data_IF_560445325839
#
_entry.id   IF_560445325839
#
_cell.length_a   1.000
_cell.length_b   1.000
_cell.length_c   1.000
_cell.angle_alpha   90.00
_cell.angle_beta   90.00
_cell.angle_gamma   90.00
#
_symmetry.space_group_name_H-M   'P 1'
#
loop_
_entity.id
_entity.type
_entity.pdbx_description
1 polymer ?
#
# COMPACT_ATOMS: atom_id res chain seq x y z
N UNK A 1 24.07 -6.04 17.00
CA UNK A 1 24.49 -7.21 16.04
C UNK A 1 24.77 -8.57 16.80
N UNK A 2 24.89 -8.57 18.01
CA UNK A 2 24.55 -10.13 18.89
C UNK A 2 23.15 -10.93 18.37
N UNK A 3 22.12 -10.14 18.35
CA UNK A 3 21.00 -10.74 18.54
C UNK A 3 20.80 -11.50 17.19
N UNK A 4 20.84 -10.19 16.23
CA UNK A 4 20.96 -10.94 14.66
C UNK A 4 21.35 -12.18 14.29
N UNK A 5 22.87 -12.20 15.24
CA UNK A 5 23.77 -13.23 14.30
C UNK A 5 23.06 -14.44 15.06
N UNK A 6 22.52 -14.31 16.51
CA UNK A 6 21.81 -15.43 16.98
C UNK A 6 20.55 -15.58 16.28
N UNK A 7 19.69 -14.99 16.29
CA UNK A 7 18.88 -15.89 15.19
C UNK A 7 18.82 -15.75 14.22
N UNK A 8 19.96 -15.48 13.76
CA UNK A 8 20.44 -16.39 11.95
C UNK A 8 20.95 -17.54 12.35
N UNK A 9 21.52 -17.85 13.44
CA UNK A 9 21.88 -19.39 13.35
C UNK A 9 20.79 -20.07 14.33
N UNK A 10 19.81 -19.73 15.21
CA UNK A 10 18.67 -19.93 15.43
C UNK A 10 17.38 -20.40 14.10
N UNK A 11 17.32 -19.57 13.43
CA UNK A 11 16.75 -19.80 11.82
C UNK A 11 17.37 -21.06 11.25
N UNK A 12 18.37 -21.31 11.01
CA UNK A 12 19.21 -22.18 10.41
C UNK A 12 18.68 -23.79 10.74
N UNK A 13 19.42 -23.39 12.45
CA UNK A 13 18.96 -24.83 13.54
C UNK A 13 17.67 -25.11 13.43
N UNK A 14 16.78 -24.09 13.65
CA UNK A 14 15.07 -24.95 14.15
C UNK A 14 13.90 -24.09 13.13
N UNK A 15 14.10 -23.81 12.32
CA UNK A 15 13.32 -22.94 11.43
C UNK A 15 13.50 -23.57 10.00
N UNK A 16 14.53 -23.14 9.16
CA UNK A 16 14.76 -23.73 8.41
C UNK A 16 14.63 -24.97 7.36
N UNK A 17 14.65 -26.42 8.12
CA UNK A 17 14.09 -27.23 8.38
C UNK A 17 12.84 -27.34 7.22
N UNK A 18 11.45 -26.86 8.08
CA UNK A 18 10.49 -26.79 8.11
C UNK A 18 10.20 -25.61 6.68
N UNK A 19 11.11 -24.87 6.27
CA UNK A 19 11.08 -23.52 5.28
C UNK A 19 11.73 -23.97 3.96
N UNK A 20 12.46 -24.96 4.06
CA UNK A 20 13.09 -25.30 2.40
C UNK A 20 12.65 -25.75 1.59
N UNK A 21 11.97 -26.93 1.45
CA UNK A 21 10.61 -26.87 -0.05
C UNK A 21 10.25 -25.59 -0.14
N UNK A 22 9.63 -25.02 0.62
CA UNK A 22 8.81 -23.07 0.41
C UNK A 22 9.56 -22.72 -0.99
N UNK A 23 11.20 -22.25 0.20
CA UNK A 23 12.15 -21.72 -0.45
C UNK A 23 12.45 -22.35 -1.79
N UNK A 24 12.81 -23.94 -2.10
CA UNK A 24 13.15 -24.15 -3.23
C UNK A 24 11.84 -24.05 -4.21
N UNK A 25 10.46 -24.01 -3.93
CA UNK A 25 9.74 -23.43 -4.78
C UNK A 25 9.88 -22.35 -5.18
N UNK A 26 10.32 -21.40 -4.26
CA UNK A 26 10.33 -19.64 -4.57
C UNK A 26 11.29 -18.81 -5.08
N UNK A 27 12.56 -20.08 -4.72
CA UNK A 27 13.48 -19.32 -5.51
C UNK A 27 13.72 -19.67 -7.56
N UNK A 28 12.37 -20.51 -7.91
CA UNK A 28 11.78 -20.61 -9.27
C UNK A 28 11.14 -19.12 -9.79
N UNK A 29 10.47 -19.18 -8.67
CA UNK A 29 9.74 -17.57 -8.93
C UNK A 29 8.81 -16.91 -7.86
N UNK A 30 8.44 -15.88 -7.52
CA UNK A 30 7.47 -15.17 -6.67
C UNK A 30 6.09 -14.58 -7.81
N UNK A 31 4.56 -15.07 -7.11
CA UNK A 31 3.60 -14.47 -7.39
C UNK A 31 2.76 -14.08 -5.98
N UNK A 32 3.33 -13.15 -5.03
CA UNK A 32 2.33 -12.26 -4.51
C UNK A 32 1.16 -12.18 -4.85
N UNK A 33 0.70 -12.04 -3.65
CA UNK A 33 -0.86 -11.82 -3.97
C UNK A 33 -0.91 -10.10 -3.71
N UNK A 34 -0.53 -9.30 -3.01
CA UNK A 34 -0.72 -8.09 -2.49
C UNK A 34 0.70 -7.45 -2.59
N UNK A 35 0.21 -5.99 -3.46
CA UNK A 35 1.83 -4.90 -2.82
C UNK A 35 1.40 -4.74 -1.24
N UNK A 36 2.18 -5.04 -0.55
CA UNK A 36 1.78 -4.08 1.03
C UNK A 36 2.87 -2.76 1.19
N UNK A 37 2.64 -1.87 1.08
CA UNK A 37 3.24 -0.45 1.31
C UNK A 37 2.97 -0.45 2.89
N UNK A 38 4.20 -0.15 3.62
CA UNK A 38 3.96 0.19 4.87
C UNK A 38 5.21 1.17 5.66
N UNK A 39 5.51 1.49 6.50
CA UNK A 39 6.55 2.48 7.08
C UNK A 39 7.92 1.60 7.35
N UNK A 40 9.08 2.13 7.46
CA UNK A 40 9.99 1.74 8.11
C UNK A 40 10.00 1.45 9.23
N UNK A 41 9.00 1.89 10.44
CA UNK A 41 8.92 1.85 11.60
C UNK A 41 9.39 0.78 12.16
N UNK A 42 10.46 0.19 12.71
CA UNK A 42 10.70 -1.38 13.16
C UNK A 42 9.42 -2.00 14.11
N UNK A 43 8.47 -1.13 14.48
CA UNK A 43 7.16 -1.84 14.90
C UNK A 43 6.33 -2.49 14.30
N UNK A 44 6.28 -2.14 12.96
CA UNK A 44 4.83 -2.43 11.81
C UNK A 44 6.01 -3.58 11.31
N UNK A 45 5.50 -4.67 11.37
CA UNK A 45 6.11 -5.84 10.86
C UNK A 45 5.03 -6.57 10.19
N UNK A 46 4.50 -6.46 8.84
CA UNK A 46 3.66 -6.73 8.16
C UNK A 46 3.22 -8.11 8.14
N UNK A 47 4.04 -8.71 7.71
CA UNK A 47 4.03 -10.73 8.04
C UNK A 47 3.54 -11.11 9.07
N UNK A 48 4.21 -10.61 10.10
CA UNK A 48 3.65 -10.65 11.85
C UNK A 48 2.33 -10.76 12.00
N UNK A 49 1.58 -9.58 12.03
CA UNK A 49 0.18 -9.11 11.94
C UNK A 49 -0.91 -10.10 10.76
N UNK A 50 -0.40 -10.14 9.52
CA UNK A 50 -1.14 -10.60 8.49
C UNK A 50 -1.00 -12.39 8.21
N UNK A 51 -0.11 -12.47 9.38
CA UNK A 51 0.40 -13.95 9.33
C UNK A 51 0.63 -14.65 8.04
N UNK A 52 1.29 -13.87 7.30
CA UNK A 52 1.50 -14.21 5.95
C UNK A 52 3.08 -14.99 5.67
N UNK A 53 2.65 -16.11 4.81
CA UNK A 53 4.60 -16.95 4.38
C UNK A 53 4.82 -16.03 3.64
N UNK A 54 6.51 -16.69 3.40
CA UNK A 54 7.48 -16.61 1.97
C UNK A 54 6.72 -16.05 0.89
N UNK A 55 6.47 -15.02 0.22
CA UNK A 55 6.35 -14.98 -1.56
C UNK A 55 4.52 -14.70 -1.02
N UNK A 56 3.98 -14.82 -0.05
CA UNK A 56 2.65 -13.89 -0.02
C UNK A 56 2.46 -12.87 -0.46
N UNK A 57 3.34 -11.30 0.04
CA UNK A 57 3.35 -10.31 0.05
C UNK A 57 4.73 -9.75 -0.42
N UNK A 58 4.54 -8.81 -1.59
CA UNK A 58 5.51 -7.75 -1.91
C UNK A 58 5.13 -6.89 -1.41
N UNK A 59 6.95 -5.88 -0.78
CA UNK A 59 6.67 -5.41 0.11
C UNK A 59 7.78 -3.80 0.17
N UNK A 60 6.99 -2.94 0.10
CA UNK A 60 7.83 -1.59 0.01
C UNK A 60 7.91 -0.92 1.61
N UNK A 61 8.78 -0.40 1.86
CA UNK A 61 9.14 0.29 3.37
C UNK A 61 9.73 1.31 3.37
N UNK A 62 9.28 2.26 3.47
CA UNK A 62 9.83 3.67 3.75
C UNK A 62 9.63 4.64 4.66
N UNK A 63 9.94 5.72 5.12
CA UNK A 63 9.67 6.52 6.66
C UNK A 63 8.37 7.24 6.46
N UNK A 64 7.10 6.90 6.94
CA UNK A 64 5.66 7.32 6.70
C UNK A 64 4.54 6.58 5.61
N UNK A 65 5.51 5.32 5.27
CA UNK A 65 4.47 4.44 4.06
C UNK A 65 3.93 5.62 2.97
N UNK A 66 4.85 6.35 2.62
CA UNK A 66 4.74 7.19 1.31
C UNK A 66 4.81 6.98 0.19
N UNK A 67 4.04 7.23 -0.95
CA UNK A 67 4.22 7.41 -2.23
C UNK A 67 4.32 8.95 -3.00
N UNK A 68 5.37 8.98 -3.65
CA UNK A 68 5.29 10.33 -4.39
C UNK A 68 4.12 10.24 -5.55
N UNK A 69 3.57 10.94 -5.88
CA UNK A 69 2.52 11.29 -7.04
C UNK A 69 3.41 11.51 -8.28
N UNK A 70 2.72 10.43 -9.17
CA UNK A 70 3.14 10.42 -10.46
C UNK A 70 3.19 11.49 -11.10
N UNK A 71 4.22 12.42 -11.67
CA UNK A 71 4.01 13.19 -12.33
C UNK A 71 4.11 13.21 -14.03
N UNK A 72 3.36 12.69 -14.87
CA UNK A 72 3.50 12.42 -16.18
C UNK A 72 3.86 13.60 -17.21
N UNK A 73 3.31 15.08 -16.64
CA UNK A 73 2.94 16.29 -17.33
C UNK A 73 4.67 16.96 -17.76
N UNK A 74 5.73 16.98 -16.77
CA UNK A 74 7.17 17.38 -16.62
C UNK A 74 7.98 16.24 -17.39
N UNK A 75 7.74 16.31 -18.53
CA UNK A 75 8.89 15.62 -19.47
C UNK A 75 10.34 15.59 -18.60
N UNK A 76 10.37 15.91 -17.64
CA UNK A 76 11.96 16.18 -17.33
C UNK A 76 12.44 15.90 -16.01
N UNK A 77 11.11 15.21 -15.42
CA UNK A 77 11.30 14.66 -13.93
C UNK A 77 10.60 13.27 -13.63
N UNK A 78 11.55 12.44 -14.48
CA UNK A 78 11.20 10.98 -14.10
C UNK A 78 12.14 11.21 -12.62
N UNK A 79 11.22 12.00 -11.71
CA UNK A 79 12.44 11.42 -10.41
C UNK A 79 12.60 9.87 -9.96
N UNK A 80 13.92 9.17 -9.78
CA UNK A 80 13.98 8.09 -9.69
C UNK A 80 13.58 7.22 -8.06
N UNK A 81 12.24 7.56 -7.89
CA UNK A 81 11.60 6.94 -6.74
C UNK A 81 11.49 5.19 -6.47
N UNK A 82 12.11 4.97 -5.58
CA UNK A 82 12.11 3.39 -5.52
C UNK A 82 10.74 2.61 -5.61
N UNK A 83 10.00 3.75 -4.71
CA UNK A 83 8.70 3.05 -4.84
C UNK A 83 7.61 3.20 -6.25
N UNK A 84 8.18 3.82 -6.62
CA UNK A 84 7.47 3.68 -8.33
C UNK A 84 8.00 2.76 -9.35
N UNK A 85 9.09 1.98 -9.33
CA UNK A 85 9.59 1.23 -9.69
C UNK A 85 9.23 0.17 -9.39
N UNK A 86 8.98 -0.13 -7.98
CA UNK A 86 8.25 -1.39 -6.90
C UNK A 86 6.35 -1.21 -7.61
N UNK A 87 5.96 -0.54 -7.60
CA UNK A 87 4.67 -0.42 -8.11
C UNK A 87 4.35 -0.89 -9.54
N UNK A 88 5.30 -0.53 -10.54
CA UNK A 88 5.31 -0.79 -11.70
C UNK A 88 5.43 -2.27 -12.03
N UNK A 89 6.64 -2.88 -11.09
CA UNK A 89 6.84 -4.20 -11.16
C UNK A 89 6.10 -5.08 -10.58
N UNK A 90 5.57 -4.62 -9.43
CA UNK A 90 3.92 -5.42 -8.68
C UNK A 90 2.68 -5.46 -9.66
N UNK A 91 2.51 -4.49 -10.25
CA UNK A 91 1.46 -3.93 -11.23
C UNK A 91 1.79 -4.99 -12.79
N UNK A 92 3.10 -5.06 -13.28
CA UNK A 92 3.26 -5.60 -14.38
C UNK A 92 3.80 -6.80 -14.66
N UNK A 93 4.32 -6.94 -13.92
CA UNK A 93 4.95 -8.15 -13.73
C UNK A 93 4.85 -9.33 -13.24
N UNK A 94 4.77 -8.74 -11.58
CA UNK A 94 4.17 -9.97 -10.82
C UNK A 94 2.84 -9.87 -10.83
N UNK A 95 1.63 -8.77 -11.51
CA UNK A 95 0.49 -9.24 -11.27
C UNK A 95 -0.62 -9.26 -10.32
N UNK A 96 -0.13 -8.60 -9.06
CA UNK A 96 -0.86 -8.38 -8.04
C UNK A 96 -2.43 -8.02 -8.22
N UNK A 97 -3.37 -8.47 -7.56
CA UNK A 97 -5.06 -7.95 -7.87
C UNK A 97 -5.28 -6.64 -6.55
N UNK A 98 -4.05 -6.64 -5.44
CA UNK A 98 -4.62 -5.91 -4.50
C UNK A 98 -3.05 -5.21 -3.98
N UNK A 99 -3.30 -3.94 -3.66
CA UNK A 99 -2.11 -2.50 -3.17
C UNK A 99 -3.17 -2.23 -1.47
N UNK A 100 -2.21 -2.88 -0.96
CA UNK A 100 -2.39 -2.23 0.86
C UNK A 100 -1.55 -1.05 0.68
N UNK A 101 -1.68 0.28 1.54
CA UNK A 101 -1.28 1.28 2.24
C UNK A 101 -1.52 0.99 3.90
N UNK A 102 -0.23 0.85 4.52
CA UNK A 102 -0.90 0.60 5.65
C UNK A 102 0.46 1.75 6.30
N UNK A 103 -0.44 2.60 6.97
CA UNK A 103 -0.19 3.80 8.01
C UNK A 103 -0.35 3.13 9.35
N UNK A 104 -0.05 3.90 10.63
CA UNK A 104 0.04 3.15 11.85
C UNK A 104 -0.33 4.19 13.05
N UNK A 105 -0.25 3.98 13.96
CA UNK A 105 -0.29 4.92 15.79
C UNK A 105 0.99 4.95 15.16
N UNK A 106 1.56 6.45 15.99
CA UNK A 106 2.73 7.07 17.05
C UNK A 106 4.01 7.10 15.77
N UNK A 107 3.17 7.53 14.42
CA UNK A 107 4.31 7.69 12.93
C UNK A 107 5.55 8.38 13.50
N UNK A 108 6.06 8.11 13.42
CA UNK A 108 7.65 9.01 14.54
C UNK A 108 7.67 10.06 12.14
N UNK A 109 7.31 10.04 11.11
CA UNK A 109 6.92 10.57 9.88
C UNK A 109 5.83 11.79 10.47
N UNK A 110 5.09 11.64 10.66
CA UNK A 110 3.67 12.60 10.76
C UNK A 110 3.78 12.91 12.22
N UNK A 111 4.45 12.62 13.23
CA UNK A 111 4.92 13.70 14.38
C UNK A 111 6.21 14.59 14.03
N UNK A 112 7.01 14.15 12.99
CA UNK A 112 8.15 15.44 12.98
C UNK A 112 7.65 16.07 11.84
N UNK A 113 6.83 15.80 10.67
CA UNK A 113 5.97 17.17 9.90
C UNK A 113 5.02 18.15 11.07
N UNK A 114 4.41 18.01 12.15
CA UNK A 114 3.76 18.30 12.84
C UNK A 114 4.88 18.99 13.78
N UNK A 115 5.83 19.00 13.77
CA UNK A 115 6.68 19.30 14.89
C UNK A 115 7.17 20.86 14.28
N UNK A 116 7.28 21.61 14.00
CA UNK A 116 7.63 23.04 13.25
C UNK A 116 8.69 23.36 14.21
N UNK A 117 9.00 22.93 15.31
CA UNK A 117 10.54 23.19 15.83
C UNK A 117 11.54 22.46 15.41
N UNK A 118 11.18 21.34 14.45
CA UNK A 118 11.89 20.12 14.44
C UNK A 118 12.76 20.52 13.23
N UNK A 119 14.12 20.36 13.05
CA UNK A 119 15.13 20.74 12.36
C UNK A 119 15.41 18.91 11.70
N UNK A 120 15.00 18.77 10.81
CA UNK A 120 14.81 17.68 9.57
C UNK A 120 16.05 17.79 8.91
N UNK A 121 16.70 16.55 8.51
CA UNK A 121 17.62 16.31 7.47
C UNK A 121 17.62 16.87 6.47
N UNK A 122 18.28 17.18 5.22
CA UNK A 122 17.72 17.48 3.74
C UNK A 122 16.95 16.43 3.21
N UNK A 123 17.53 15.11 2.88
CA UNK A 123 16.87 13.86 2.35
C UNK A 123 15.42 14.32 3.13
N UNK A 124 15.81 14.02 4.25
CA UNK A 124 14.15 13.55 4.95
C UNK A 124 13.34 14.92 4.78
N UNK A 125 13.66 15.81 4.99
CA UNK A 125 13.05 16.95 4.63
C UNK A 125 12.22 16.59 2.68
N UNK A 126 13.01 16.55 2.05
CA UNK A 126 12.47 16.48 0.42
C UNK A 126 11.89 14.69 0.33
N UNK A 127 12.02 13.84 1.53
CA UNK A 127 11.43 13.08 1.04
C UNK A 127 9.69 13.23 2.10
N UNK A 128 9.95 13.90 3.04
CA UNK A 128 8.08 14.23 3.72
C UNK A 128 7.83 15.63 3.49
N UNK A 129 8.08 15.89 1.51
CA UNK A 129 7.37 16.83 1.13
C UNK A 129 6.03 15.89 0.34
N UNK A 130 5.97 14.93 0.69
CA UNK A 130 4.96 13.78 -0.01
C UNK A 130 3.77 13.56 1.44
N UNK A 131 4.53 13.90 2.18
CA UNK A 131 2.99 13.93 2.73
C UNK A 131 2.11 15.09 3.53
N UNK A 132 3.43 16.27 2.74
CA UNK A 132 2.47 17.67 3.02
C UNK A 132 0.79 17.78 2.36
N UNK A 133 0.04 17.16 1.32
CA UNK A 133 -1.11 17.37 0.81
C UNK A 133 -1.65 16.99 2.07
N UNK A 134 -1.27 15.98 2.71
CA UNK A 134 -2.07 15.40 4.30
C UNK A 134 -2.33 16.35 4.93
N UNK A 135 -1.13 17.19 5.34
CA UNK A 135 -1.33 18.25 6.65
C UNK A 135 -2.42 19.13 6.06
N UNK A 136 -2.36 19.47 4.43
CA UNK A 136 -3.47 20.56 3.85
C UNK A 136 -4.58 20.02 4.28
N UNK A 137 -4.85 19.22 3.90
CA UNK A 137 -6.29 18.20 4.20
C UNK A 137 -6.70 18.29 5.88
N UNK A 138 -5.97 17.94 6.42
CA UNK A 138 -6.04 18.21 8.10
C UNK A 138 -6.21 19.54 8.35
N UNK A 139 -5.54 20.55 7.90
CA UNK A 139 -5.89 22.05 7.92
C UNK A 139 -7.06 22.54 7.43
N UNK A 140 -7.69 21.86 6.17
CA UNK A 140 -8.82 22.20 5.87
C UNK A 140 -9.64 21.64 6.91
N UNK A 141 -9.45 20.98 7.68
CA UNK A 141 -10.93 20.34 8.30
C UNK A 141 -10.79 18.93 8.00
N UNK A 142 -10.25 18.27 7.44
CA UNK A 142 -10.72 16.54 7.49
C UNK A 142 -10.33 15.74 8.50
N UNK A 143 -10.97 15.39 9.04
CA UNK A 143 -11.36 14.90 10.16
C UNK A 143 -11.99 13.11 10.19
N UNK A 144 -10.94 11.94 10.70
CA UNK A 144 -11.81 10.80 10.54
C UNK A 144 -12.13 10.69 11.53
N UNK A 145 -11.44 10.35 12.57
CA UNK A 145 -11.44 10.21 14.47
C UNK A 145 -11.09 11.42 15.00
N UNK A 146 -11.70 12.37 15.50
CA UNK A 146 -11.98 13.11 16.49
C UNK A 146 -11.07 12.84 17.93
N UNK A 147 -11.28 11.47 18.55
CA UNK A 147 -10.94 11.06 19.51
C UNK A 147 -9.46 10.88 19.31
N UNK A 148 -8.69 10.75 18.19
CA UNK A 148 -7.17 10.58 18.04
C UNK A 148 -6.41 11.57 18.50
N UNK A 149 -5.32 11.88 18.71
CA UNK A 149 -4.51 12.86 18.93
C UNK A 149 -4.34 13.13 17.26
N UNK A 150 -3.74 14.71 17.27
CA UNK A 150 -3.50 15.30 16.03
C UNK A 150 -2.84 14.35 15.08
N UNK A 151 -1.20 13.87 15.25
CA UNK A 151 -0.33 13.14 14.88
C UNK A 151 -0.98 11.98 14.12
N UNK A 152 -1.99 11.16 15.15
CA UNK A 152 -2.56 9.93 14.88
C UNK A 152 -3.74 9.76 13.45
N UNK A 153 -4.19 11.29 13.62
CA UNK A 153 -5.66 11.36 12.69
C UNK A 153 -4.84 11.64 11.33
N UNK A 154 -3.43 12.76 11.51
CA UNK A 154 -2.84 12.79 10.30
C UNK A 154 -1.81 11.59 9.69
N UNK A 155 -2.00 10.49 10.30
CA UNK A 155 -1.39 9.42 9.87
C UNK A 155 -2.77 8.33 8.89
N UNK A 156 -3.92 8.44 9.64
CA UNK A 156 -4.86 8.12 9.06
C UNK A 156 -5.15 9.15 7.62
N UNK A 157 -5.32 10.17 7.93
CA UNK A 157 -5.65 11.21 6.63
C UNK A 157 -4.32 10.67 5.20
N UNK A 158 -2.83 10.48 6.06
CA UNK A 158 -1.83 10.20 5.12
C UNK A 158 -2.33 9.13 4.25
N UNK A 159 -2.71 7.68 4.90
CA UNK A 159 -2.96 7.15 4.18
C UNK A 159 -4.36 6.93 3.30
N UNK A 160 -4.94 7.55 3.00
CA UNK A 160 -5.89 8.16 2.28
C UNK A 160 -5.22 8.77 1.03
N UNK A 161 -4.28 9.74 1.65
CA UNK A 161 -3.85 10.53 0.26
C UNK A 161 -2.60 9.84 -0.26
N UNK A 162 -1.82 8.68 0.31
CA UNK A 162 -1.07 7.63 -0.72
C UNK A 162 -1.70 6.99 -1.56
N UNK A 163 -3.01 6.72 -1.38
CA UNK A 163 -3.69 5.86 -2.50
C UNK A 163 -3.98 7.02 -3.21
N UNK A 164 -4.10 8.22 -3.23
CA UNK A 164 -4.75 9.41 -4.31
C UNK A 164 -3.62 9.67 -4.92
N UNK A 165 -2.21 9.25 -4.42
CA UNK A 165 -0.86 9.25 -4.91
C UNK A 165 -0.68 8.31 -5.78
N UNK A 166 -1.21 7.20 -5.46
CA UNK A 166 -0.89 5.96 -6.00
C UNK A 166 -1.66 6.11 -7.66
N UNK A 167 -3.11 6.18 -7.40
CA UNK A 167 -3.82 6.57 -8.40
C UNK A 167 -3.47 7.63 -9.65
N UNK A 168 -2.13 8.79 -9.16
CA UNK A 168 -1.70 8.87 -10.05
C UNK A 168 -1.05 8.29 -11.50
N UNK A 169 -0.57 7.43 -11.07
CA UNK A 169 0.49 6.02 -12.16
C UNK A 169 -0.45 5.98 -13.05
N UNK A 170 -0.26 5.42 -14.12
CA UNK A 170 -1.18 5.13 -15.77
C UNK A 170 -1.15 3.67 -15.64
N UNK A 171 0.02 2.76 -14.65
CA UNK A 171 -0.34 1.14 -15.05
C UNK A 171 -1.06 0.67 -13.71
N UNK A 172 -1.17 2.01 -12.58
CA UNK A 172 -2.54 1.67 -11.67
C UNK A 172 -3.78 2.18 -11.92
N UNK A 173 -4.07 3.23 -12.77
CA UNK A 173 -5.00 3.81 -13.33
C UNK A 173 -5.63 2.60 -14.31
N UNK A 174 -5.11 2.01 -15.38
CA UNK A 174 -5.32 1.18 -15.97
C UNK A 174 -6.02 -0.16 -15.62
N UNK A 175 -5.09 -0.20 -14.74
CA UNK A 175 -5.54 -1.75 -13.56
C UNK A 175 -6.95 -1.93 -13.05
N UNK A 176 -7.09 -0.21 -12.31
CA UNK A 176 -8.17 -0.24 -11.58
C UNK A 176 -9.32 -0.24 -12.74
N UNK A 177 -9.42 0.63 -13.65
CA UNK A 177 -10.48 0.67 -14.36
C UNK A 177 -10.68 -0.16 -15.45
N UNK A 178 -9.70 -1.25 -15.59
CA UNK A 178 -10.19 -2.56 -15.59
C UNK A 178 -10.71 -3.76 -14.88
N UNK A 179 -11.00 -3.14 -13.86
CA UNK A 179 -11.28 -4.32 -12.74
C UNK A 179 -10.43 -5.14 -11.97
N UNK A 180 -8.88 -5.03 -12.46
CA UNK A 180 -7.84 -6.15 -12.26
C UNK A 180 -7.11 -5.59 -10.94
N UNK A 181 -7.28 -4.23 -10.52
CA UNK A 181 -6.39 -4.27 -9.27
C UNK A 181 -7.15 -3.61 -8.22
N UNK A 182 -7.15 -3.61 -7.00
CA UNK A 182 -8.25 -2.57 -6.08
C UNK A 182 -7.18 -2.16 -4.68
N UNK A 183 -7.51 -1.53 -4.33
CA UNK A 183 -6.71 -0.26 -3.46
C UNK A 183 -7.05 -0.74 -1.89
N UNK A 184 -6.69 -0.77 -0.74
CA UNK A 184 -6.87 -1.10 0.50
C UNK A 184 -6.44 0.09 1.55
N UNK A 185 -6.71 1.06 2.00
CA UNK A 185 -6.93 1.72 3.55
C UNK A 185 -6.49 1.13 4.34
N UNK A 186 -5.63 0.80 4.97
CA UNK A 186 -4.57 0.21 6.58
C UNK A 186 -4.58 0.89 7.38
N UNK A 187 -4.90 0.67 8.64
CA UNK A 187 -3.87 1.37 9.79
C UNK A 187 -3.48 0.17 10.85
N UNK A 188 -2.58 0.24 11.45
CA UNK A 188 -2.13 -0.52 12.38
C UNK A 188 -2.14 0.42 13.84
N UNK A 189 -2.73 0.27 14.76
CA UNK A 189 -2.82 0.69 16.05
C UNK A 189 -2.10 -0.05 17.00
N UNK A 190 -0.80 0.51 17.32
CA UNK A 190 0.21 -0.02 17.92
C UNK A 190 0.17 -0.36 19.27
N UNK A 191 -0.67 0.31 19.91
CA UNK A 191 -0.37 0.06 21.64
C UNK A 191 -2.08 -1.42 21.61
N UNK A 192 -2.84 -0.73 20.68
CA UNK A 192 -3.71 -1.74 20.81
C UNK A 192 -3.63 -3.31 19.91
N UNK A 193 -2.62 -3.34 19.66
CA UNK A 193 -2.06 -4.85 18.27
C UNK A 193 -3.48 -4.85 17.31
N UNK A 194 -3.75 -4.00 16.41
CA UNK A 194 -4.91 -4.06 16.13
C UNK A 194 -4.83 -3.21 14.72
N UNK A 195 -5.03 -3.99 13.45
CA UNK A 195 -5.48 -3.97 12.17
C UNK A 195 -6.27 -3.40 12.11
N UNK A 196 -6.53 -2.27 11.35
CA UNK A 196 -7.65 -1.35 11.10
C UNK A 196 -7.90 -0.91 9.47
N UNK A 197 -9.08 -1.01 9.05
CA UNK A 197 -9.08 -0.94 7.21
C UNK A 197 -10.12 0.09 7.45
N UNK A 198 -10.24 1.02 6.46
CA UNK A 198 -10.80 2.51 5.88
C UNK A 198 -12.45 2.07 5.27
N UNK A 199 -13.36 2.35 6.19
CA UNK A 199 -15.19 1.97 5.41
C UNK A 199 -15.18 3.27 4.94
N UNK A 200 -15.48 3.37 3.49
CA UNK A 200 -15.89 4.59 2.67
C UNK A 200 -17.27 5.04 3.35
N UNK A 201 -18.37 4.09 3.44
CA UNK A 201 -19.83 3.85 4.06
C UNK A 201 -19.78 5.08 5.10
N UNK A 202 -18.93 4.84 6.05
CA UNK A 202 -18.80 6.01 7.17
C UNK A 202 -18.06 6.63 7.46
N UNK A 203 -16.37 6.84 6.66
CA UNK A 203 -15.79 7.17 6.49
C UNK A 203 -14.76 7.18 7.68
N UNK A 204 -14.45 5.89 8.27
CA UNK A 204 -13.80 5.56 9.34
C UNK A 204 -12.96 4.35 9.19
N UNK A 205 -11.80 4.50 10.08
CA UNK A 205 -11.31 3.09 10.40
C UNK A 205 -11.82 2.26 10.75
N UNK A 206 -12.06 0.77 10.98
CA UNK A 206 -12.43 0.14 11.26
C UNK A 206 -11.41 -1.33 11.55
N UNK A 207 -11.78 -2.02 12.86
CA UNK A 207 -10.78 -2.83 13.06
C UNK A 207 -11.38 -4.20 12.02
N UNK A 208 -10.37 -5.15 11.45
CA UNK A 208 -9.86 -6.16 10.60
C UNK A 208 -10.75 -7.13 11.89
N UNK A 209 -11.52 -7.33 12.33
CA UNK A 209 -12.10 -8.55 12.89
C UNK A 209 -12.66 -9.64 12.22
N UNK A 210 -13.19 -10.53 13.12
CA UNK A 210 -13.78 -11.87 12.12
C UNK A 210 -15.02 -11.73 10.92
N UNK A 211 -16.09 -11.15 11.61
CA UNK A 211 -16.98 -10.40 11.25
C UNK A 211 -16.92 -9.26 9.71
N UNK A 212 -15.90 -8.60 9.64
CA UNK A 212 -15.18 -7.65 8.67
C UNK A 212 -14.22 -8.93 7.97
N UNK A 213 -13.98 -9.52 8.38
CA UNK A 213 -12.97 -10.69 7.23
C UNK A 213 -13.64 -11.60 6.45
N UNK A 214 -14.88 -11.76 7.04
CA UNK A 214 -16.04 -12.83 6.36
C UNK A 214 -16.30 -12.32 5.11
N UNK A 215 -17.30 -10.74 5.50
CA UNK A 215 -17.77 -9.91 4.79
C UNK A 215 -16.71 -9.59 3.12
N UNK A 216 -15.06 -8.88 3.86
CA UNK A 216 -14.23 -8.68 2.91
C UNK A 216 -14.06 -9.97 1.74
N UNK A 217 -14.18 -10.83 2.47
CA UNK A 217 -13.67 -12.51 1.52
C UNK A 217 -15.06 -12.79 0.47
N UNK A 218 -16.24 -12.58 1.02
CA UNK A 218 -17.82 -12.79 0.27
C UNK A 218 -17.55 -12.33 -0.86
N UNK A 219 -17.14 -10.71 -0.62
CA UNK A 219 -16.77 -9.64 -1.56
C UNK A 219 -15.92 -9.88 -2.67
N UNK A 220 -15.05 -10.59 -1.83
CA UNK A 220 -13.51 -10.88 -3.05
C UNK A 220 -14.32 -12.23 -3.92
N UNK A 221 -14.94 -13.18 -3.41
CA UNK A 221 -14.87 -13.78 -4.23
C UNK A 221 -16.22 -13.82 -5.09
N UNK A 222 -17.36 -12.79 -4.83
CA UNK A 222 -18.37 -13.02 -5.84
C UNK A 222 -17.84 -11.32 -6.97
N UNK A 223 -16.68 -10.93 -6.75
CA UNK A 223 -15.73 -10.26 -7.64
C UNK A 223 -15.17 -11.25 -8.76
N UNK A 224 -14.39 -11.98 -7.84
CA UNK A 224 -13.73 -13.09 -8.82
C UNK A 224 -14.78 -13.92 -9.69
N UNK A 225 -16.00 -14.25 -9.07
CA UNK A 225 -16.53 -15.34 -10.19
C UNK A 225 -17.12 -14.20 -11.47
N UNK A 226 -17.62 -13.14 -11.58
CA UNK A 226 -17.63 -12.03 -12.32
C UNK A 226 -16.69 -12.06 -13.48
N UNK A 227 -15.17 -11.79 -12.97
CA UNK A 227 -14.44 -12.00 -14.02
C UNK A 227 -13.39 -13.08 -14.18
N UNK A 228 -14.04 -14.19 -13.67
CA UNK A 228 -13.74 -15.28 -14.53
C UNK A 228 -15.19 -15.78 -15.76
N UNK A 229 -16.14 -14.94 -15.82
CA UNK A 229 -17.37 -15.48 -16.92
C UNK A 229 -16.51 -14.74 -18.30
N UNK A 230 -15.95 -13.37 -18.18
CA UNK A 230 -15.18 -12.75 -18.83
C UNK A 230 -14.48 -13.06 -19.76
N UNK A 231 -13.23 -13.88 -19.20
CA UNK A 231 -11.81 -14.26 -19.33
C UNK A 231 -11.29 -15.17 -20.20
N UNK A 232 -12.42 -15.64 -21.09
CA UNK A 232 -12.25 -16.66 -22.21
C UNK A 232 -11.81 -16.78 -23.32
N UNK A 233 -10.57 -15.52 -23.32
CA UNK A 233 -9.37 -15.69 -24.53
C UNK A 233 -7.86 -15.59 -24.44
N UNK A 234 -6.97 -16.37 -24.96
CA UNK A 234 -5.84 -16.30 -24.49
C UNK A 234 -5.32 -15.54 -25.00
N UNK A 235 -4.23 -14.62 -24.51
CA UNK A 235 -3.16 -13.40 -24.96
C UNK A 235 -2.03 -14.12 -24.72
N UNK A 236 -1.52 -13.95 -25.96
CA UNK A 236 -0.07 -13.92 -26.65
C UNK A 236 0.53 -12.99 -27.53
N UNK A 237 0.91 -11.66 -26.85
CA UNK A 237 2.12 -11.11 -27.26
C UNK A 237 2.36 -9.77 -26.36
N UNK A 238 3.86 -10.22 -25.66
CA UNK A 238 4.90 -9.14 -24.88
C UNK A 238 5.87 -8.37 -25.67
N UNK A 239 5.67 -8.32 -26.48
CA UNK A 239 6.71 -7.68 -27.69
C UNK A 239 6.56 -6.00 -27.77
N UNK A 240 5.14 -5.58 -27.55
CA UNK A 240 5.05 -3.82 -28.62
C UNK A 240 4.52 -3.10 -27.38
N UNK A 241 5.54 -2.66 -26.53
CA UNK A 241 4.90 -1.34 -25.51
C UNK A 241 5.47 -0.43 -26.28
N UNK A 242 4.67 0.25 -26.99
CA UNK A 242 4.60 1.94 -27.47
C UNK A 242 3.39 2.77 -26.70
N UNK A 243 4.27 3.61 -26.29
CA UNK A 243 3.47 4.52 -25.31
C UNK A 243 2.18 5.96 -26.19
N UNK A 244 1.03 5.24 -26.38
CA UNK A 244 0.09 6.34 -26.79
C UNK A 244 -0.32 7.83 -25.81
N UNK A 245 0.71 8.19 -25.48
CA UNK A 245 0.32 9.05 -24.37
C UNK A 245 0.10 10.39 -24.67
N UNK A 246 -1.27 10.62 -26.04
CA UNK A 246 -2.17 11.53 -26.19
C UNK A 246 -3.43 11.68 -25.86
N UNK A 247 -4.23 10.80 -24.89
CA UNK A 247 -4.68 10.94 -24.09
C UNK A 247 -5.17 10.74 -22.32
N UNK A 248 -4.06 10.77 -21.56
CA UNK A 248 -4.16 10.82 -20.01
C UNK A 248 -4.48 12.45 -19.57
N UNK A 249 -4.69 13.10 -20.43
CA UNK A 249 -4.72 15.13 -20.13
C UNK A 249 -5.82 15.61 -19.10
N UNK A 250 -6.87 14.84 -18.85
CA UNK A 250 -7.90 15.13 -18.47
C UNK A 250 -8.91 14.17 -16.96
N UNK A 251 -7.90 13.56 -16.69
CA UNK A 251 -8.32 12.85 -15.05
C UNK A 251 -8.61 14.00 -14.52
N UNK A 252 -10.33 13.88 -13.69
CA UNK A 252 -11.07 14.60 -13.21
C UNK A 252 -10.47 13.88 -11.39
N UNK A 253 -10.34 14.51 -10.77
CA UNK A 253 -10.25 14.52 -9.08
C UNK A 253 -11.00 13.14 -8.67
N UNK A 254 -10.23 12.49 -8.40
CA UNK A 254 -10.58 10.68 -8.43
C UNK A 254 -11.53 10.86 -6.81
N UNK A 255 -12.60 10.59 -7.12
CA UNK A 255 -13.36 10.22 -5.72
C UNK A 255 -12.72 8.68 -5.14
N UNK A 256 -12.01 9.37 -3.60
CA UNK A 256 -11.50 8.24 -3.06
C UNK A 256 -12.37 7.26 -2.54
N UNK A 257 -13.76 7.41 -2.67
CA UNK A 257 -14.51 6.53 -2.14
C UNK A 257 -14.86 5.22 -3.44
N UNK A 258 -14.60 5.90 -4.59
CA UNK A 258 -14.62 4.99 -6.51
C UNK A 258 -13.38 3.70 -6.03
N UNK A 259 -12.14 4.61 -5.36
CA UNK A 259 -10.98 4.05 -5.78
C UNK A 259 -10.63 3.21 -4.45
N UNK A 260 -11.68 3.23 -3.51
CA UNK A 260 -10.81 1.99 -2.43
C UNK A 260 -12.05 0.53 -2.50
N UNK A 261 -11.46 -0.28 -2.76
CA UNK A 261 -12.32 -1.29 -2.73
C UNK A 261 -13.59 -1.68 -2.10
N UNK A 262 -14.54 -1.73 -1.87
CA UNK A 262 -16.16 -1.11 -0.96
C UNK A 262 -16.11 -2.38 -0.16
N UNK A 263 -15.72 -2.55 1.01
CA UNK A 263 -15.92 -3.67 2.44
C UNK A 263 -17.08 -4.48 2.25
N UNK A 264 -18.21 -3.51 1.65
CA UNK A 264 -19.66 -3.84 2.20
C UNK A 264 -20.23 -3.75 0.99
N UNK A 265 -20.26 -3.77 -0.53
CA UNK A 265 -20.70 -4.22 -1.62
C UNK A 265 -19.99 -5.07 -2.48
#
# INVERSE_FOLDING_TARGET
MRKLIQGIVDFREHLKPSYQETFERLALGQKPDVLFVGCSDSRVVPNLFASTEPGDLFVIRNVGNLIAPCDVTSSQNVREHAEAAAIEYAVLQLGVADIVICGHSECGATLAVLDETRTLSPNLTCWLENLHPSVVRMKNGDVLDSTLSPHNQLSQINVLQQLEHLATYPVVQEALHAGKLRLHAWWFNIAKVEVEIYDPTIKKFRPIDKKMAERLLQTMDSTDTVTKREMSSPFTDFMSWKPCWDKLSKARPFDLNALIADPTH
#
